data_IF_143000017078
#
_entry.id   IF_143000017078
#
_cell.length_a   1.000
_cell.length_b   1.000
_cell.length_c   1.000
_cell.angle_alpha   90.00
_cell.angle_beta   90.00
_cell.angle_gamma   90.00
#
_symmetry.space_group_name_H-M   'P 1'
#
loop_
_entity.id
_entity.type
_entity.pdbx_description
1 polymer ?
#
# COMPACT_ATOMS: atom_id res chain seq x y z
N UNK A 1 9.20 17.66 12.35
CA UNK A 1 8.84 16.98 10.90
C UNK A 1 7.94 17.98 10.42
N UNK A 2 8.27 19.36 9.52
CA UNK A 2 7.49 19.99 8.97
C UNK A 2 6.45 19.12 8.44
N UNK A 3 4.70 19.84 8.35
CA UNK A 3 3.83 19.70 8.21
C UNK A 3 3.63 19.33 6.45
N UNK A 4 3.43 18.45 5.74
CA UNK A 4 3.34 18.88 4.12
C UNK A 4 2.08 18.94 3.88
N UNK A 5 1.61 20.22 3.51
CA UNK A 5 0.14 20.19 2.84
C UNK A 5 -0.29 19.43 1.62
N UNK A 6 -1.19 18.46 2.28
CA UNK A 6 -1.96 17.42 1.07
C UNK A 6 -2.69 17.98 0.03
N UNK A 7 -2.27 18.09 -0.97
CA UNK A 7 -2.87 18.67 -1.97
C UNK A 7 -3.56 17.95 -2.77
N UNK A 8 -4.98 18.51 -3.52
CA UNK A 8 -6.18 17.64 -4.21
C UNK A 8 -5.89 17.83 -5.45
N UNK A 9 -5.55 16.65 -6.38
CA UNK A 9 -5.84 16.89 -7.98
C UNK A 9 -6.94 17.13 -8.35
N UNK A 10 -7.74 17.90 -9.26
CA UNK A 10 -9.12 16.81 -9.83
C UNK A 10 -8.23 16.45 -10.57
N UNK A 11 -8.40 14.82 -11.45
CA UNK A 11 -7.75 14.39 -12.67
C UNK A 11 -8.41 13.17 -12.91
N UNK A 12 -9.08 12.88 -14.02
CA UNK A 12 -10.22 11.76 -14.51
C UNK A 12 -8.72 10.71 -14.61
N UNK A 13 -8.53 9.72 -13.99
CA UNK A 13 -8.02 8.46 -14.14
C UNK A 13 -8.38 7.45 -15.34
N UNK A 14 -6.77 7.27 -15.65
CA UNK A 14 -7.14 6.31 -16.87
C UNK A 14 -7.77 5.06 -16.53
N UNK A 15 -8.02 4.45 -17.21
CA UNK A 15 -8.51 2.51 -16.96
C UNK A 15 -7.24 2.46 -16.02
N UNK A 16 -5.94 1.59 -16.55
CA UNK A 16 -4.35 1.38 -16.60
C UNK A 16 -4.56 1.41 -15.25
N UNK A 17 -4.50 3.21 -14.62
CA UNK A 17 -4.35 3.70 -13.58
C UNK A 17 -5.39 2.63 -12.27
N UNK A 18 -6.48 2.94 -12.78
CA UNK A 18 -7.61 2.43 -11.88
C UNK A 18 -7.24 1.29 -11.68
N UNK A 19 -6.69 0.16 -12.64
CA UNK A 19 -6.27 -1.10 -12.41
C UNK A 19 -5.29 -1.17 -11.40
N UNK A 20 -4.16 -0.72 -11.52
CA UNK A 20 -2.88 -0.37 -11.03
C UNK A 20 -3.03 -0.01 -9.65
N UNK A 21 -4.30 0.78 -8.87
CA UNK A 21 -4.62 1.56 -7.43
C UNK A 21 -5.29 0.12 -7.03
N UNK A 22 -6.23 -0.29 -7.99
CA UNK A 22 -7.14 -1.52 -7.35
C UNK A 22 -6.21 -3.27 -7.03
N UNK A 23 -4.98 -3.17 -7.74
CA UNK A 23 -3.86 -4.23 -7.50
C UNK A 23 -3.43 -4.26 -6.15
N UNK A 24 -2.86 -2.66 -6.30
CA UNK A 24 -2.25 -2.18 -4.89
C UNK A 24 -3.36 -2.63 -3.76
N UNK A 25 -4.47 -1.94 -3.75
CA UNK A 25 -5.40 -2.21 -2.48
C UNK A 25 -5.29 -4.01 -2.37
N UNK A 26 -5.39 -4.57 -3.23
CA UNK A 26 -5.50 -6.31 -3.17
C UNK A 26 -4.65 -6.56 -2.40
N UNK A 27 -3.38 -6.29 -2.89
CA UNK A 27 -1.87 -6.33 -2.40
C UNK A 27 -1.74 -6.28 -0.69
N UNK A 28 -2.07 -5.15 -0.60
CA UNK A 28 -2.55 -4.78 1.07
C UNK A 28 -3.22 -5.37 1.92
N UNK A 29 -4.54 -5.72 0.92
CA UNK A 29 -5.01 -6.32 2.02
C UNK A 29 -4.55 -8.14 2.36
N UNK A 30 -3.79 -8.53 1.00
CA UNK A 30 -3.20 -9.74 1.48
C UNK A 30 -2.17 -9.83 2.13
N UNK A 31 -1.09 -8.36 2.01
CA UNK A 31 -0.55 -8.81 3.20
C UNK A 31 -0.85 -8.13 4.93
N UNK A 32 -2.12 -7.45 5.16
CA UNK A 32 -2.65 -7.24 6.33
C UNK A 32 -3.32 -8.51 6.57
N UNK A 33 -4.03 -9.20 5.87
CA UNK A 33 -4.77 -10.57 5.96
C UNK A 33 -3.79 -11.50 6.74
N UNK A 34 -2.41 -11.87 6.23
CA UNK A 34 -1.30 -12.60 6.38
C UNK A 34 -0.70 -11.91 7.97
N UNK A 35 -0.34 -10.94 8.16
CA UNK A 35 0.18 -10.50 8.96
C UNK A 35 -0.87 -9.73 10.09
N UNK A 36 -1.94 -10.38 10.05
CA UNK A 36 -2.79 -10.93 11.42
C UNK A 36 -3.00 -12.17 11.88
N UNK A 37 -2.86 -12.43 10.85
CA UNK A 37 -3.25 -14.14 11.33
C UNK A 37 -2.13 -14.85 11.69
N UNK A 38 -0.80 -14.25 11.39
CA UNK A 38 0.90 -14.80 11.60
C UNK A 38 1.21 -13.44 13.34
N UNK A 39 0.66 -12.87 13.79
CA UNK A 39 0.98 -11.97 14.36
C UNK A 39 1.63 -11.84 14.51
N UNK A 40 2.31 -10.69 12.64
CA UNK A 40 3.54 -9.91 12.70
C UNK A 40 3.08 -8.56 12.77
N UNK A 41 4.14 -7.82 12.95
CA UNK A 41 4.01 -6.34 12.79
C UNK A 41 5.08 -5.62 12.66
N UNK A 42 6.19 -6.38 12.50
CA UNK A 42 7.44 -5.68 12.00
C UNK A 42 7.50 -5.66 10.21
N UNK A 43 8.02 -4.72 9.69
CA UNK A 43 8.70 -4.65 8.34
C UNK A 43 9.29 -5.42 7.75
N UNK A 44 10.51 -6.12 8.25
CA UNK A 44 11.15 -7.08 7.84
C UNK A 44 10.49 -8.68 7.94
N UNK A 45 9.67 -8.76 8.79
CA UNK A 45 9.09 -10.05 8.98
C UNK A 45 7.98 -10.44 7.87
N UNK A 46 6.82 -9.37 7.99
CA UNK A 46 6.02 -8.94 6.77
C UNK A 46 6.40 -9.17 5.72
N UNK A 47 8.01 -8.06 5.41
CA UNK A 47 7.79 -8.78 3.72
C UNK A 47 8.65 -9.66 3.25
N UNK A 48 9.56 -10.36 4.36
CA UNK A 48 9.72 -11.65 4.38
C UNK A 48 8.67 -13.14 4.06
N UNK A 49 7.76 -12.51 4.57
CA UNK A 49 6.42 -13.63 4.57
C UNK A 49 5.55 -13.34 3.01
N UNK A 50 5.35 -12.31 2.89
CA UNK A 50 4.53 -11.53 1.80
C UNK A 50 5.03 -11.67 0.63
N UNK A 51 6.31 -10.65 0.13
CA UNK A 51 6.66 -10.16 -0.54
C UNK A 51 6.75 -11.69 -1.96
N UNK A 52 7.09 -13.19 -1.44
CA UNK A 52 7.05 -14.09 -2.41
C UNK A 52 5.78 -14.28 -2.82
N UNK A 53 4.54 -13.91 -1.94
CA UNK A 53 3.46 -14.35 -2.35
C UNK A 53 2.68 -13.27 -3.32
N UNK A 54 3.22 -12.13 -3.36
CA UNK A 54 2.69 -10.85 -4.59
C UNK A 54 2.87 -11.28 -5.93
N UNK A 55 2.25 -10.98 -7.02
CA UNK A 55 2.33 -10.67 -8.54
C UNK A 55 3.75 -10.34 -8.30
N UNK A 56 4.78 -11.20 -9.59
CA UNK A 56 5.77 -10.82 -10.05
C UNK A 56 5.80 -9.62 -11.27
N UNK A 57 4.60 -9.69 -11.76
CA UNK A 57 4.04 -9.08 -12.69
C UNK A 57 4.51 -7.06 -12.43
N UNK A 58 4.00 -7.47 -11.02
CA UNK A 58 3.99 -5.87 -10.60
C UNK A 58 5.75 -5.45 -10.25
N UNK A 59 6.09 -4.22 -10.32
CA UNK A 59 7.24 -3.67 -10.07
C UNK A 59 7.63 -3.87 -8.40
N UNK A 60 8.57 -4.01 -8.55
CA UNK A 60 9.29 -4.31 -7.09
C UNK A 60 8.78 -3.30 -5.85
N UNK A 61 9.19 -2.25 -6.30
CA UNK A 61 8.50 -0.76 -5.41
C UNK A 61 7.01 -0.84 -4.80
N UNK A 62 6.18 -1.00 -6.01
CA UNK A 62 4.69 -1.48 -5.58
C UNK A 62 4.52 -2.33 -5.14
N UNK A 63 5.36 -3.40 -4.66
CA UNK A 63 5.30 -4.94 -3.35
C UNK A 63 5.56 -4.82 -2.49
N UNK A 64 6.83 -3.09 -2.24
CA UNK A 64 7.08 -2.91 -1.24
C UNK A 64 6.48 -2.04 -0.42
N UNK A 65 5.44 -1.24 -1.68
CA UNK A 65 4.70 -0.20 -0.60
C UNK A 65 3.59 -0.34 -0.55
N UNK A 66 3.11 -1.75 -1.12
CA UNK A 66 2.23 -2.69 -0.42
C UNK A 66 2.46 -3.22 1.20
N UNK A 67 3.56 -3.45 1.37
CA UNK A 67 3.64 -4.14 2.33
C UNK A 67 4.04 -3.16 3.35
N UNK A 68 4.57 -2.07 2.99
CA UNK A 68 4.99 -0.72 3.95
C UNK A 68 3.69 -0.20 4.64
N UNK A 69 2.39 0.12 3.54
CA UNK A 69 1.18 0.44 3.87
C UNK A 69 0.10 -0.50 4.70
N UNK A 70 0.29 -1.83 4.76
CA UNK A 70 0.02 -2.86 5.77
C UNK A 70 0.51 -3.10 6.58
N UNK A 71 2.07 -2.70 6.43
CA UNK A 71 2.40 -2.73 7.77
C UNK A 71 1.79 -1.70 8.80
N UNK A 72 2.23 -0.46 8.34
CA UNK A 72 0.92 0.71 9.05
C UNK A 72 -0.36 0.16 9.50
N UNK A 73 -1.13 0.00 8.77
CA UNK A 73 -2.49 -0.89 8.92
C UNK A 73 -2.35 -1.46 10.17
N UNK A 74 -1.57 -2.41 10.04
CA UNK A 74 -1.76 -3.52 11.34
C UNK A 74 -1.38 -3.22 12.72
N UNK A 75 -0.28 -1.97 12.57
CA UNK A 75 0.49 -1.79 14.09
C UNK A 75 -0.72 -0.89 14.64
N UNK A 76 -1.47 0.70 13.63
CA UNK A 76 -2.70 0.60 13.97
C UNK A 76 -4.07 -0.13 14.68
N UNK A 77 -4.11 -0.85 14.04
CA UNK A 77 -4.66 -1.80 14.25
C UNK A 77 -4.50 -2.47 15.60
N UNK A 78 -3.55 -2.76 15.70
CA UNK A 78 -2.95 -3.00 17.43
C UNK A 78 -2.98 -2.09 18.41
N UNK A 79 -2.65 -1.16 18.05
CA UNK A 79 -3.12 -0.07 18.86
C UNK A 79 -4.53 0.11 19.16
N UNK A 80 -5.45 -0.05 18.22
CA UNK A 80 -6.96 0.01 18.73
C UNK A 80 -7.65 -0.47 19.44
N UNK A 81 -6.98 -2.07 18.85
CA UNK A 81 -7.42 -3.39 19.32
C UNK A 81 -7.09 -3.37 20.97
N UNK A 82 -5.89 -2.93 21.71
CA UNK A 82 -5.73 -2.70 22.83
C UNK A 82 -6.65 -1.45 23.52
N UNK A 83 -6.95 -0.90 23.27
CA UNK A 83 -7.51 0.06 23.53
C UNK A 83 -9.46 -0.48 24.26
N UNK A 84 -9.63 -0.80 22.78
CA UNK A 84 -11.23 -1.68 22.80
C UNK A 84 -10.83 -2.88 21.72
N UNK A 85 -10.83 -4.04 22.87
CA UNK A 85 -10.86 -5.85 22.24
C UNK A 85 -12.16 -5.60 21.67
N UNK A 86 -12.08 -6.65 20.63
CA UNK A 86 -13.24 -6.10 19.53
C UNK A 86 -12.99 -5.00 18.37
N UNK A 87 -12.18 -4.64 17.91
CA UNK A 87 -11.60 -4.12 16.74
C UNK A 87 -12.06 -4.71 15.74
N UNK A 88 -12.91 -4.48 15.09
CA UNK A 88 -13.00 -5.03 13.54
C UNK A 88 -11.39 -5.40 12.80
N UNK A 89 -11.71 -6.34 12.45
CA UNK A 89 -10.24 -6.21 11.16
C UNK A 89 -10.40 -5.45 10.00
N UNK A 90 -9.01 -5.09 9.74
CA UNK A 90 -8.67 -3.78 9.30
C UNK A 90 -8.56 -4.26 7.82
N UNK A 91 -8.99 -3.49 6.41
CA UNK A 91 -9.23 -4.01 5.33
C UNK A 91 -8.94 -2.69 4.44
N UNK A 92 -8.56 -2.33 3.70
CA UNK A 92 -8.23 -1.29 2.01
C UNK A 92 -9.35 -1.54 1.62
N UNK A 93 -10.45 -0.59 1.85
CA UNK A 93 -11.69 -0.28 1.19
C UNK A 93 -11.75 0.70 -0.52
N UNK A 94 -10.95 1.58 -0.30
CA UNK A 94 -10.87 2.81 -1.05
C UNK A 94 -8.95 2.50 -2.20
N UNK A 95 -9.68 2.32 -3.69
CA UNK A 95 -8.31 2.65 -4.61
C UNK A 95 -6.86 3.46 -3.77
N UNK A 96 -6.08 2.82 -3.80
CA UNK A 96 -4.88 3.40 -2.81
C UNK A 96 -3.26 2.69 -4.30
N UNK A 97 -2.68 4.10 -3.30
CA UNK A 97 -1.11 3.98 -3.65
C UNK A 97 -0.52 4.21 -2.60
N UNK A 98 0.55 3.35 -2.39
CA UNK A 98 1.77 4.05 -1.31
C UNK A 98 2.56 3.89 -1.82
N UNK A 99 4.01 5.16 -2.50
CA UNK A 99 4.75 4.33 -3.10
C UNK A 99 5.79 6.01 -2.45
N UNK A 100 7.32 5.62 -2.49
CA UNK A 100 8.49 6.18 -2.15
C UNK A 100 9.25 6.50 -3.28
N UNK A 101 9.43 5.51 -4.04
CA UNK A 101 10.01 5.62 -5.49
C UNK A 101 9.46 4.96 -7.01
N UNK A 102 10.01 5.31 -7.89
CA UNK A 102 9.39 5.02 -8.97
C UNK A 102 8.41 5.63 -9.21
N UNK A 103 8.14 7.23 -9.29
CA UNK A 103 7.22 7.86 -9.51
C UNK A 103 8.32 9.40 -9.91
N UNK A 104 7.93 10.22 -10.95
CA UNK A 104 8.23 11.43 -11.41
C UNK A 104 7.18 12.76 -11.71
N UNK A 105 7.67 13.46 -11.28
CA UNK A 105 7.29 14.72 -11.23
C UNK A 105 7.62 15.40 -12.39
N UNK A 106 6.80 15.43 -13.81
CA UNK A 106 7.06 15.98 -15.05
C UNK A 106 5.81 17.46 -14.89
N UNK A 107 6.52 18.56 -15.62
CA UNK A 107 5.31 19.58 -15.97
C UNK A 107 4.06 19.60 -14.65
N UNK A 108 4.55 19.64 -13.03
CA UNK A 108 3.50 19.29 -12.63
C UNK A 108 2.71 18.56 -12.31
N UNK A 109 2.37 17.48 -13.03
CA UNK A 109 2.17 16.29 -13.11
C UNK A 109 2.99 14.74 -12.59
N UNK A 110 1.99 14.36 -11.22
CA UNK A 110 2.55 12.98 -11.12
C UNK A 110 2.86 11.68 -12.48
N UNK A 111 3.75 11.37 -12.26
CA UNK A 111 3.62 10.57 -13.54
C UNK A 111 4.17 8.81 -12.78
N UNK A 112 3.66 7.58 -12.83
CA UNK A 112 3.43 6.59 -12.32
C UNK A 112 3.65 5.62 -13.84
N UNK A 113 4.67 4.67 -13.72
CA UNK A 113 4.61 3.87 -14.89
C UNK A 113 3.94 2.62 -14.33
N UNK A 114 2.95 2.22 -15.23
CA UNK A 114 1.87 1.35 -14.86
C UNK A 114 2.47 -0.47 -15.17
N UNK A 115 3.86 -0.17 -15.70
CA UNK A 115 5.19 -1.71 -16.13
C UNK A 115 6.20 -1.45 -15.93
N UNK A 116 7.14 -2.25 -16.09
CA UNK A 116 8.51 -2.09 -16.23
C UNK A 116 8.94 -1.95 -17.56
N UNK A 117 9.69 -0.66 -18.01
CA UNK A 117 9.70 -0.10 -19.36
C UNK A 117 9.28 1.01 -20.04
N UNK A 118 8.07 1.41 -19.18
CA UNK A 118 7.76 2.85 -19.34
C UNK A 118 8.18 4.16 -18.38
#
# INVERSE_FOLDING_TARGET
MLATKAVRQKYEASPELLKLLDELRRMVNVCVMIGIKQNISSLKALASRTYPCLSRDILAYYRLGAISAATGIIHNHRKANKKSPRTKLPCAKKLMLSIWYGFKIQNGHLRLPPKPGE
#
